data_IF_699313004585
#
_entry.id   IF_699313004585
#
_cell.length_a   1.000
_cell.length_b   1.000
_cell.length_c   1.000
_cell.angle_alpha   90.00
_cell.angle_beta   90.00
_cell.angle_gamma   90.00
#
_symmetry.space_group_name_H-M   'P 1'
#
loop_
_entity.id
_entity.type
_entity.pdbx_description
1 polymer ?
#
# COMPACT_ATOMS: atom_id res chain seq x y z
N UNK A 1 15.35 5.17 -22.92
CA UNK A 1 16.25 5.49 -21.75
C UNK A 1 16.87 7.26 -22.07
N UNK A 2 17.13 7.04 -23.35
CA UNK A 2 17.29 8.76 -24.15
C UNK A 2 15.77 9.79 -23.86
N UNK A 3 14.54 9.41 -24.10
CA UNK A 3 13.27 10.42 -24.24
C UNK A 3 12.85 10.68 -22.45
N UNK A 4 12.99 9.48 -21.59
CA UNK A 4 12.87 9.82 -20.34
C UNK A 4 13.87 11.21 -19.73
N UNK A 5 14.78 11.08 -20.11
CA UNK A 5 15.78 11.87 -19.63
C UNK A 5 15.69 13.27 -20.21
N UNK A 6 15.16 13.39 -21.34
CA UNK A 6 14.88 14.56 -22.47
C UNK A 6 13.46 15.29 -21.82
N UNK A 7 12.54 14.25 -20.86
CA UNK A 7 11.12 14.76 -21.02
C UNK A 7 11.37 15.53 -19.06
N UNK A 8 12.42 14.71 -18.66
CA UNK A 8 12.57 15.49 -17.11
C UNK A 8 13.26 16.50 -17.13
N UNK A 9 14.26 16.73 -17.97
CA UNK A 9 14.73 18.08 -18.31
C UNK A 9 13.98 19.04 -18.67
N UNK A 10 12.68 19.14 -19.28
CA UNK A 10 12.05 19.59 -19.75
C UNK A 10 10.74 20.48 -18.66
N UNK A 11 10.14 18.98 -18.23
CA UNK A 11 8.96 18.95 -17.17
C UNK A 11 9.14 18.70 -15.95
N UNK A 12 10.46 18.21 -15.60
CA UNK A 12 11.21 18.11 -14.31
C UNK A 12 10.22 16.56 -14.08
N UNK A 13 10.39 15.68 -12.75
CA UNK A 13 10.02 14.38 -12.47
C UNK A 13 9.73 14.43 -11.00
N UNK A 14 8.94 13.51 -10.44
CA UNK A 14 8.92 13.42 -9.11
C UNK A 14 9.52 12.21 -8.82
N UNK A 15 10.31 11.84 -7.36
CA UNK A 15 11.07 10.97 -6.83
C UNK A 15 9.87 10.63 -5.95
N UNK A 16 10.01 8.98 -6.70
CA UNK A 16 8.96 8.65 -5.17
C UNK A 16 9.91 7.24 -4.89
N UNK A 17 9.78 7.39 -3.59
CA UNK A 17 9.81 6.03 -2.76
C UNK A 17 9.43 5.24 -1.81
N UNK A 18 9.46 3.86 -1.74
CA UNK A 18 8.09 3.39 -0.80
C UNK A 18 8.72 1.97 -0.17
N UNK A 19 8.29 2.18 1.04
CA UNK A 19 9.22 1.63 2.36
C UNK A 19 8.77 0.27 2.47
N UNK A 20 9.03 -1.03 2.16
CA UNK A 20 8.73 -2.00 3.11
C UNK A 20 9.20 -2.65 3.93
N UNK A 21 8.89 -3.88 4.94
CA UNK A 21 9.70 -4.86 5.95
C UNK A 21 9.69 -6.16 4.92
N UNK A 22 10.11 -7.19 4.22
CA UNK A 22 10.52 -8.13 4.30
C UNK A 22 10.55 -9.47 5.39
N UNK A 23 10.06 -10.29 5.27
CA UNK A 23 9.50 -11.60 6.12
C UNK A 23 11.06 -11.85 6.93
N UNK A 24 11.97 -11.87 6.57
CA UNK A 24 12.93 -11.52 7.72
C UNK A 24 13.27 -10.41 8.45
N UNK A 25 12.34 -9.39 8.11
CA UNK A 25 12.76 -8.03 9.19
C UNK A 25 13.22 -6.69 8.68
N UNK A 26 13.47 -7.26 7.28
CA UNK A 26 14.76 -6.16 6.80
C UNK A 26 14.55 -4.92 5.98
N UNK A 27 14.84 -3.60 6.53
CA UNK A 27 13.71 -2.51 5.74
C UNK A 27 14.43 -2.29 4.46
N UNK A 28 13.13 -2.26 3.04
CA UNK A 28 13.76 -2.30 2.01
C UNK A 28 13.31 -0.83 1.01
N UNK A 29 13.70 0.19 0.81
CA UNK A 29 13.05 0.99 0.02
C UNK A 29 13.12 1.31 -1.11
N UNK A 30 12.16 1.05 -2.25
CA UNK A 30 12.16 1.06 -3.43
C UNK A 30 12.35 2.73 -4.09
N UNK A 31 13.29 3.65 -4.96
CA UNK A 31 13.29 4.11 -5.72
C UNK A 31 12.80 4.61 -6.56
N UNK A 32 11.89 5.61 -7.27
CA UNK A 32 11.63 5.32 -8.79
C UNK A 32 11.70 7.12 -8.98
N UNK A 33 11.62 7.21 -10.10
CA UNK A 33 11.67 8.43 -10.75
C UNK A 33 10.11 8.27 -11.78
N UNK A 34 9.31 9.26 -11.59
CA UNK A 34 7.97 9.28 -12.58
C UNK A 34 7.93 10.60 -13.59
N UNK A 35 8.12 10.44 -14.59
CA UNK A 35 7.82 11.77 -15.75
C UNK A 35 6.41 11.38 -16.37
N UNK A 36 6.09 12.20 -17.28
CA UNK A 36 4.76 12.79 -18.28
C UNK A 36 4.66 11.31 -19.31
N UNK A 37 5.60 10.60 -19.50
CA UNK A 37 5.98 9.17 -20.01
C UNK A 37 5.68 8.38 -19.18
N UNK A 38 5.99 8.08 -17.83
CA UNK A 38 5.47 6.96 -16.67
C UNK A 38 6.46 6.95 -15.95
N UNK A 39 6.73 5.78 -14.75
CA UNK A 39 7.75 5.88 -14.22
C UNK A 39 8.87 4.88 -14.34
N UNK A 40 10.01 5.02 -13.86
CA UNK A 40 11.16 4.55 -14.07
C UNK A 40 11.71 3.79 -12.68
N UNK A 41 11.83 2.77 -12.20
CA UNK A 41 12.45 2.10 -11.82
C UNK A 41 14.63 2.52 -11.17
N UNK A 42 14.71 3.32 -10.27
CA UNK A 42 16.03 3.39 -10.17
C UNK A 42 17.06 2.39 -9.18
N UNK A 43 16.35 1.94 -7.89
CA UNK A 43 16.91 1.51 -7.57
C UNK A 43 16.38 0.50 -5.98
N UNK A 44 16.55 -0.34 -5.37
CA UNK A 44 15.99 -0.83 -4.49
C UNK A 44 16.92 -0.85 -3.29
N UNK A 45 16.90 -0.35 -1.83
CA UNK A 45 18.16 -0.36 -1.31
C UNK A 45 17.59 -0.72 0.02
N UNK A 46 18.78 -2.01 0.73
CA UNK A 46 18.68 -1.98 1.89
C UNK A 46 18.81 -1.36 2.95
N UNK A 47 17.62 -0.44 3.68
CA UNK A 47 17.67 0.39 4.44
C UNK A 47 17.47 0.21 5.91
N UNK A 48 18.11 -1.03 6.20
CA UNK A 48 17.79 -1.72 7.56
C UNK A 48 18.66 -0.82 8.62
N UNK A 49 19.82 -0.84 8.15
CA UNK A 49 20.57 0.13 8.57
C UNK A 49 20.58 2.06 8.73
N UNK A 50 19.20 2.17 7.37
CA UNK A 50 18.76 3.17 7.90
C UNK A 50 17.83 3.62 8.47
N UNK A 51 16.97 2.93 8.94
CA UNK A 51 15.72 3.10 9.33
C UNK A 51 15.66 3.33 10.72
N UNK A 52 16.87 3.44 11.48
CA UNK A 52 16.59 4.03 12.83
C UNK A 52 16.44 5.61 13.29
N UNK A 53 16.96 6.89 11.97
CA UNK A 53 16.99 7.93 12.46
C UNK A 53 16.79 8.63 10.81
N UNK A 54 16.06 9.43 11.21
CA UNK A 54 15.52 10.26 10.17
C UNK A 54 16.61 11.00 9.74
N UNK A 55 18.15 11.37 10.21
CA UNK A 55 18.92 11.92 9.00
C UNK A 55 19.79 10.84 8.40
N UNK A 56 19.49 9.30 8.83
CA UNK A 56 20.23 8.54 8.09
C UNK A 56 19.29 8.63 6.45
N UNK A 57 17.93 8.70 6.66
CA UNK A 57 16.81 8.20 5.55
C UNK A 57 17.58 9.73 4.62
N UNK A 58 17.23 11.08 5.29
CA UNK A 58 17.56 12.31 4.23
C UNK A 58 19.06 11.76 3.83
N UNK A 59 20.21 11.17 4.00
CA UNK A 59 21.08 11.39 3.75
C UNK A 59 20.79 10.07 2.20
N UNK A 60 19.79 9.38 2.55
CA UNK A 60 19.56 8.39 1.12
C UNK A 60 18.99 9.28 0.29
N UNK A 61 17.74 9.78 0.71
CA UNK A 61 17.23 10.56 -0.03
C UNK A 61 17.91 12.20 -1.18
N UNK A 62 19.12 12.47 -0.32
CA UNK A 62 19.76 13.74 -0.73
C UNK A 62 20.67 12.61 -1.97
N UNK A 63 20.98 11.64 -1.66
CA UNK A 63 21.65 10.66 -2.74
C UNK A 63 20.98 10.57 -3.99
N UNK A 64 19.36 10.09 -3.61
CA UNK A 64 18.99 9.87 -4.82
C UNK A 64 18.27 11.66 -5.69
N UNK A 65 18.15 12.56 -5.18
CA UNK A 65 17.78 13.81 -5.60
C UNK A 65 19.58 14.44 -6.30
N UNK A 66 20.30 14.10 -6.09
CA UNK A 66 21.70 14.35 -6.64
C UNK A 66 22.43 13.23 -7.97
N UNK A 67 21.54 11.95 -7.98
CA UNK A 67 21.67 11.11 -8.87
C UNK A 67 20.57 11.63 -10.11
N UNK A 68 19.90 11.65 -9.47
CA UNK A 68 18.83 12.23 -10.48
C UNK A 68 18.86 13.74 -10.90
N UNK A 69 19.58 14.61 -10.22
CA UNK A 69 19.65 15.84 -10.42
C UNK A 69 18.93 16.61 -10.12
N UNK A 70 19.24 17.64 -8.82
CA UNK A 70 18.47 18.22 -7.90
C UNK A 70 17.10 19.83 -9.18
N UNK A 71 18.01 19.84 -9.75
CA UNK A 71 17.00 20.93 -10.63
C UNK A 71 15.94 20.29 -11.44
N UNK A 72 16.01 18.81 -11.95
CA UNK A 72 15.02 18.51 -12.68
C UNK A 72 14.28 17.27 -11.62
N UNK A 73 14.65 17.65 -10.49
CA UNK A 73 13.35 16.68 -9.53
C UNK A 73 12.46 18.09 -9.06
N UNK A 74 11.03 18.02 -8.81
CA UNK A 74 10.13 18.89 -8.77
C UNK A 74 9.97 18.35 -7.67
N UNK A 75 9.42 16.98 -7.09
CA UNK A 75 8.49 16.58 -5.85
C UNK A 75 9.21 15.28 -5.71
N UNK A 76 9.26 15.38 -4.50
CA UNK A 76 9.19 14.11 -3.63
C UNK A 76 8.14 13.44 -3.53
N UNK A 77 7.79 12.29 -3.63
CA UNK A 77 6.92 11.30 -3.15
C UNK A 77 6.94 10.16 -2.01
N UNK A 78 6.24 10.12 -1.01
CA UNK A 78 6.85 8.77 0.04
C UNK A 78 5.45 8.70 0.66
N UNK A 79 5.87 7.61 1.87
CA UNK A 79 4.67 7.65 2.91
C UNK A 79 4.13 8.53 3.65
N UNK A 80 2.86 8.68 4.60
CA UNK A 80 3.26 9.64 5.59
C UNK A 80 3.87 8.86 6.73
N UNK A 81 4.64 7.84 6.94
CA UNK A 81 5.16 7.65 8.33
C UNK A 81 5.88 8.63 8.66
N UNK A 82 6.39 8.85 10.07
CA UNK A 82 6.69 9.82 11.18
C UNK A 82 8.35 10.06 10.10
N UNK A 83 9.20 9.40 9.57
CA UNK A 83 10.38 9.58 9.40
C UNK A 83 10.30 9.81 7.76
N UNK A 84 9.57 10.07 7.21
CA UNK A 84 9.41 10.37 5.53
C UNK A 84 8.62 11.35 5.73
N UNK A 85 7.54 12.21 6.33
CA UNK A 85 7.36 13.36 6.81
C UNK A 85 8.41 14.08 7.34
N UNK A 86 9.42 13.75 8.02
CA UNK A 86 10.65 14.67 8.84
C UNK A 86 11.33 14.83 7.37
N UNK A 87 12.12 13.53 6.80
CA UNK A 87 12.44 13.83 5.25
C UNK A 87 12.52 14.43 4.55
N UNK A 88 11.05 14.27 4.45
CA UNK A 88 10.07 15.34 3.32
C UNK A 88 10.34 17.04 3.92
N UNK A 89 10.37 17.38 5.19
CA UNK A 89 10.82 18.83 5.89
C UNK A 89 11.96 19.46 5.55
N UNK A 90 13.07 18.29 5.78
CA UNK A 90 14.89 18.56 5.68
C UNK A 90 14.65 18.45 3.91
N UNK A 91 14.12 17.78 2.70
CA UNK A 91 14.65 17.57 1.84
C UNK A 91 14.04 19.33 1.18
N UNK A 92 12.48 19.99 1.41
CA UNK A 92 12.39 21.07 1.02
C UNK A 92 13.04 22.27 1.53
N UNK A 93 13.69 22.64 3.19
CA UNK A 93 14.64 22.96 3.46
C UNK A 93 16.25 22.69 2.85
N UNK A 94 16.31 21.98 2.23
CA UNK A 94 17.50 22.15 1.53
C UNK A 94 17.30 22.20 0.16
N UNK A 95 16.58 21.93 -0.22
CA UNK A 95 16.03 22.45 -2.31
C UNK A 95 14.66 22.77 -2.24
N UNK A 96 14.63 24.14 -1.94
CA UNK A 96 13.73 25.24 -1.77
C UNK A 96 12.61 25.22 -2.92
N UNK A 97 12.93 24.36 -3.87
CA UNK A 97 11.61 24.27 -5.07
C UNK A 97 11.54 22.71 -5.33
N UNK A 98 11.89 21.97 -4.48
CA UNK A 98 11.37 20.39 -4.15
C UNK A 98 10.00 20.84 -3.26
N UNK A 99 9.25 20.37 -3.16
CA UNK A 99 7.77 20.10 -2.78
C UNK A 99 7.73 18.82 -1.96
N UNK A 100 7.79 18.63 -0.87
CA UNK A 100 7.30 16.51 -0.31
C UNK A 100 5.97 16.69 -0.54
N UNK A 101 5.31 15.77 -0.88
CA UNK A 101 4.04 15.10 -0.85
C UNK A 101 3.75 13.85 -0.35
N UNK A 102 2.70 13.48 0.28
CA UNK A 102 2.50 11.97 0.94
C UNK A 102 1.83 11.48 -0.38
N UNK A 103 2.07 10.12 -0.42
CA UNK A 103 1.57 8.60 -1.32
C UNK A 103 -0.17 9.11 -1.19
N UNK A 104 -0.34 9.16 -2.40
CA UNK A 104 -2.14 9.60 -2.47
C UNK A 104 -2.61 8.30 -2.03
N UNK A 105 -2.15 7.36 -2.25
CA UNK A 105 -2.71 5.60 -2.28
C UNK A 105 -3.06 5.61 -0.73
N UNK A 106 -1.70 5.33 0.29
CA UNK A 106 -1.97 5.82 1.29
C UNK A 106 -2.70 7.06 1.79
N UNK A 107 -2.69 8.12 1.50
CA UNK A 107 -4.41 9.17 2.08
C UNK A 107 -5.46 8.32 1.85
N UNK A 108 -5.84 7.45 0.94
CA UNK A 108 -6.87 6.95 0.37
C UNK A 108 -6.95 5.85 1.69
N UNK A 109 -6.04 5.52 2.19
CA UNK A 109 -5.94 4.14 2.80
C UNK A 109 -6.42 4.90 4.57
N UNK A 110 -5.88 5.66 4.67
CA UNK A 110 -6.11 6.39 5.92
C UNK A 110 -7.30 6.60 6.16
N UNK A 111 -8.00 7.22 4.77
CA UNK A 111 -9.56 7.22 4.62
C UNK A 111 -10.45 6.45 4.55
N UNK A 112 -10.02 5.54 4.49
CA UNK A 112 -10.95 3.75 4.37
C UNK A 112 -10.89 3.20 6.21
N UNK A 113 -9.60 3.18 6.55
CA UNK A 113 -9.18 2.78 7.68
C UNK A 113 -10.31 3.88 8.68
N UNK A 114 -10.29 5.25 8.80
CA UNK A 114 -11.73 5.95 9.60
C UNK A 114 -12.76 5.63 9.47
N UNK A 115 -12.72 5.38 7.73
CA UNK A 115 -14.42 5.08 8.04
C UNK A 115 -14.87 3.84 8.25
N UNK A 116 -13.67 2.75 8.53
CA UNK A 116 -14.20 1.86 9.50
C UNK A 116 -13.98 1.63 11.22
N UNK A 117 -13.25 2.99 11.32
CA UNK A 117 -13.45 3.10 13.05
C UNK A 117 -14.99 3.65 13.90
N UNK A 118 -16.07 3.58 12.86
CA UNK A 118 -17.40 3.60 13.03
C UNK A 118 -17.98 2.48 13.54
N UNK A 119 -18.48 2.17 14.35
CA UNK A 119 -18.97 1.01 15.13
C UNK A 119 -19.72 -0.02 14.75
N UNK A 120 -20.54 0.39 13.72
CA UNK A 120 -21.30 0.08 13.24
C UNK A 120 -20.41 -1.32 11.95
N UNK A 121 -19.80 -0.16 10.97
CA UNK A 121 -18.99 -0.44 10.25
C UNK A 121 -17.37 -1.73 10.73
N UNK A 122 -17.31 -1.36 12.35
CA UNK A 122 -16.47 -2.04 12.44
C UNK A 122 -16.67 -2.98 12.93
N UNK A 123 -18.03 -3.41 13.33
CA UNK A 123 -18.45 -4.49 13.82
C UNK A 123 -19.15 -5.55 12.47
N UNK A 124 -19.62 -5.09 11.33
CA UNK A 124 -19.89 -5.47 10.54
C UNK A 124 -18.40 -6.03 9.74
N UNK A 125 -17.23 -5.83 9.70
CA UNK A 125 -16.14 -5.95 9.20
C UNK A 125 -15.37 -7.04 10.18
N UNK A 126 -15.75 -7.37 11.54
CA UNK A 126 -15.47 -8.19 12.42
C UNK A 126 -16.27 -9.62 12.54
N UNK A 127 -17.26 -9.12 11.89
CA UNK A 127 -17.93 -10.64 11.52
C UNK A 127 -17.80 -11.37 9.88
N UNK A 128 -17.42 -10.54 9.25
CA UNK A 128 -17.24 -10.82 8.36
C UNK A 128 -15.69 -11.65 8.11
N UNK A 129 -14.71 -10.84 9.36
CA UNK A 129 -13.46 -11.43 9.50
C UNK A 129 -13.74 -13.32 9.69
N UNK A 130 -14.53 -13.11 11.09
CA UNK A 130 -15.12 -13.81 11.62
C UNK A 130 -15.38 -15.55 10.35
N UNK A 131 -16.53 -14.73 9.78
CA UNK A 131 -16.80 -15.93 8.82
C UNK A 131 -15.76 -16.21 7.88
N UNK A 132 -15.18 -15.22 7.56
CA UNK A 132 -13.78 -15.64 6.58
C UNK A 132 -12.71 -17.05 6.97
N UNK A 133 -12.38 -16.36 8.26
CA UNK A 133 -11.62 -17.56 9.15
C UNK A 133 -12.59 -18.69 9.51
N UNK A 134 -13.60 -18.93 9.82
CA UNK A 134 -14.24 -19.66 9.86
C UNK A 134 -13.87 -21.53 8.74
N UNK A 135 -14.02 -20.16 7.74
CA UNK A 135 -14.69 -20.86 6.44
C UNK A 135 -13.51 -21.40 6.23
N UNK A 136 -12.42 -20.54 6.03
CA UNK A 136 -11.28 -21.32 5.16
C UNK A 136 -10.21 -21.65 6.37
N UNK A 137 -10.44 -22.05 7.48
CA UNK A 137 -10.05 -22.68 8.67
C UNK A 137 -10.51 -24.42 8.63
N UNK A 138 -11.27 -24.38 8.30
CA UNK A 138 -12.29 -25.82 7.77
C UNK A 138 -12.41 -26.36 6.40
N UNK A 139 -11.48 -27.13 5.35
CA UNK A 139 -11.25 -27.85 4.23
C UNK A 139 -13.02 -28.28 4.01
N UNK A 140 -13.42 -28.51 4.49
CA UNK A 140 -14.63 -29.52 4.34
C UNK A 140 -15.89 -28.09 3.92
N UNK A 141 -15.47 -26.87 4.78
CA UNK A 141 -16.54 -25.81 4.59
C UNK A 141 -15.96 -25.07 3.41
N UNK A 142 -14.43 -24.80 3.00
CA UNK A 142 -13.79 -24.31 2.03
C UNK A 142 -14.26 -24.33 0.75
N UNK A 143 -14.21 -26.52 1.07
CA UNK A 143 -14.87 -27.44 -0.37
C UNK A 143 -16.35 -26.85 -1.07
N UNK A 144 -17.05 -27.12 0.15
CA UNK A 144 -18.31 -26.47 0.07
C UNK A 144 -18.79 -25.52 -0.68
N UNK A 145 -18.25 -23.94 0.11
CA UNK A 145 -18.33 -23.14 -0.48
C UNK A 145 -17.96 -22.66 -1.41
N UNK A 146 -17.25 -23.40 -1.98
CA UNK A 146 -16.55 -23.25 -3.46
C UNK A 146 -17.23 -23.80 -4.73
N UNK A 147 -18.17 -25.15 -3.95
CA UNK A 147 -19.36 -25.49 -4.65
C UNK A 147 -20.27 -24.75 -5.16
N UNK A 148 -21.05 -23.89 -3.79
CA UNK A 148 -21.97 -22.71 -4.51
C UNK A 148 -21.32 -21.34 -4.99
N UNK A 149 -19.95 -21.12 -4.87
CA UNK A 149 -19.82 -20.12 -5.62
C UNK A 149 -19.13 -20.10 -6.83
N UNK A 150 -19.17 -21.41 -7.46
CA UNK A 150 -18.58 -21.92 -8.95
C UNK A 150 -16.72 -21.19 -9.01
N UNK A 151 -16.68 -21.87 -7.66
CA UNK A 151 -15.19 -22.32 -7.44
C UNK A 151 -14.64 -21.46 -7.19
N UNK A 152 -15.26 -19.95 -7.08
CA UNK A 152 -15.09 -18.41 -6.58
C UNK A 152 -14.12 -18.83 -5.39
N UNK A 153 -13.40 -17.88 -4.59
CA UNK A 153 -12.32 -17.52 -3.24
C UNK A 153 -13.01 -16.34 -2.96
N UNK A 154 -12.96 -16.63 -1.67
CA UNK A 154 -13.49 -14.82 -0.76
C UNK A 154 -12.06 -14.16 -0.97
N UNK A 155 -12.40 -13.03 -1.02
CA UNK A 155 -11.06 -11.87 -0.95
C UNK A 155 -10.78 -12.14 0.88
N UNK A 156 -9.22 -12.69 1.12
CA UNK A 156 -8.85 -12.57 2.24
C UNK A 156 -8.64 -10.81 2.98
N UNK A 157 -9.43 -11.20 3.62
CA UNK A 157 -8.83 -9.69 4.93
C UNK A 157 -7.42 -9.74 5.22
N UNK A 158 -6.85 -8.58 4.23
CA UNK A 158 -5.44 -8.16 4.80
C UNK A 158 -5.12 -6.79 5.92
N UNK A 159 -4.45 -6.64 6.82
CA UNK A 159 -4.35 -5.59 7.94
C UNK A 159 -3.48 -4.82 6.96
N UNK A 160 -2.98 -5.16 5.83
CA UNK A 160 -1.79 -4.31 5.56
C UNK A 160 -1.85 -3.51 3.72
N UNK A 161 -3.29 -3.65 3.00
CA UNK A 161 -3.22 -3.69 1.67
C UNK A 161 -4.41 -3.03 1.75
N UNK A 162 -4.48 -1.72 0.78
CA UNK A 162 -5.16 -0.16 0.60
C UNK A 162 -6.41 -1.09 0.33
N UNK A 163 -7.85 -0.55 0.96
CA UNK A 163 -9.12 -1.02 0.19
C UNK A 163 -9.58 -2.70 0.38
N UNK A 164 -8.66 -3.34 1.26
CA UNK A 164 -8.90 -4.50 1.01
C UNK A 164 -10.41 -5.14 1.74
N UNK A 165 -10.50 -4.41 3.05
CA UNK A 165 -11.68 -3.72 4.00
C UNK A 165 -12.64 -4.07 3.23
N UNK A 166 -12.56 -3.06 2.08
CA UNK A 166 -14.39 -2.92 1.47
C UNK A 166 -14.33 -3.97 0.08
N UNK A 167 -13.20 -4.23 -0.32
CA UNK A 167 -13.23 -5.37 -1.01
C UNK A 167 -13.23 -7.08 -0.52
N UNK A 168 -13.18 -7.14 0.58
CA UNK A 168 -13.80 -7.83 1.42
C UNK A 168 -15.27 -7.94 1.75
N UNK A 169 -15.73 -7.11 2.00
CA UNK A 169 -17.50 -6.75 2.34
C UNK A 169 -18.30 -6.60 0.83
N UNK A 170 -17.57 -6.57 0.12
CA UNK A 170 -18.27 -6.29 -1.62
C UNK A 170 -18.24 -7.78 -2.12
N UNK A 171 -17.14 -8.66 -1.50
CA UNK A 171 -17.00 -9.94 -1.93
C UNK A 171 -18.65 -10.57 -1.27
N UNK A 172 -18.19 -10.86 0.34
CA UNK A 172 -19.27 -11.05 1.15
C UNK A 172 -20.82 -10.79 0.46
N UNK A 173 -20.59 -9.23 0.17
CA UNK A 173 -22.24 -8.99 -0.24
C UNK A 173 -22.46 -9.57 -1.65
N UNK A 174 -21.95 -9.62 -2.55
CA UNK A 174 -21.68 -10.80 -3.83
C UNK A 174 -21.96 -11.91 -3.69
N UNK A 175 -21.61 -12.62 -2.97
CA UNK A 175 -21.76 -14.08 -2.22
C UNK A 175 -22.80 -13.92 -0.97
N UNK A 176 -23.53 -13.48 -0.68
CA UNK A 176 -24.51 -13.39 0.32
C UNK A 176 -25.68 -14.20 0.03
N UNK A 177 -26.55 -14.96 -1.28
CA UNK A 177 -27.02 -16.04 -1.42
C UNK A 177 -26.37 -17.31 -1.33
N UNK A 178 -25.52 -18.02 -1.85
CA UNK A 178 -24.48 -18.44 -1.93
C UNK A 178 -23.84 -19.01 -0.94
N UNK A 179 -23.36 -17.98 -0.12
CA UNK A 179 -22.80 -18.03 1.70
C UNK A 179 -24.32 -18.46 2.37
N UNK A 180 -25.23 -17.80 2.53
CA UNK A 180 -26.52 -19.00 3.27
C UNK A 180 -26.71 -19.50 2.98
N UNK A 181 -26.83 -20.45 1.55
CA UNK A 181 -26.65 -21.90 1.20
C UNK A 181 -26.03 -22.69 1.86
N UNK A 182 -24.56 -22.56 1.85
CA UNK A 182 -23.68 -23.55 2.42
C UNK A 182 -24.04 -23.01 4.54
N UNK A 183 -24.66 -22.11 4.94
CA UNK A 183 -24.62 -22.57 6.47
C UNK A 183 -26.17 -22.95 6.48
N UNK A 184 -27.35 -23.18 5.80
CA UNK A 184 -28.08 -24.21 6.01
C UNK A 184 -27.86 -25.61 5.89
N UNK A 185 -27.24 -25.88 5.46
CA UNK A 185 -26.64 -27.53 4.87
C UNK A 185 -25.64 -28.02 6.03
N UNK A 186 -25.34 -27.00 6.93
CA UNK A 186 -24.64 -27.70 7.77
C UNK A 186 -24.59 -27.45 9.51
N UNK A 187 -26.10 -26.88 9.76
CA UNK A 187 -26.96 -27.46 10.55
C UNK A 187 -27.67 -28.24 10.53
N UNK A 188 -27.62 -29.52 9.84
CA UNK A 188 -28.35 -30.47 9.79
C UNK A 188 -27.49 -31.72 9.81
N UNK A 189 -26.31 -31.66 10.66
CA UNK A 189 -25.52 -32.83 10.98
C UNK A 189 -25.27 -32.33 12.49
#
# INVERSE_FOLDING_TARGET
MSENEAEKTTYGCSLMANGWRDRKGRALINFLVNTPRGSMFLESVDASSYSHTSDNLFILFDHFIKQVGPRDVVQVVTDSASNNVFVGKLVEEKYPHIYWTPCAAHCIDFIFEDIFKFPYLKRTLDKAITVYTYIYNRILLLNMMREFTGKKDMVRPAKTRFATTFITLNCFKANKRNLKKCSLLNNGT
#
